data_IF_892498277506
#
_entry.id   IF_892498277506
#
_cell.length_a   1.000
_cell.length_b   1.000
_cell.length_c   1.000
_cell.angle_alpha   90.00
_cell.angle_beta   90.00
_cell.angle_gamma   90.00
#
_symmetry.space_group_name_H-M   'P 1'
#
loop_
_entity.id
_entity.type
_entity.pdbx_description
1 polymer ?
#
# COMPACT_ATOMS: atom_id res chain seq x y z
N UNK A 1 25.12 -18.21 -24.00
CA UNK A 1 23.65 -17.43 -23.93
C UNK A 1 23.14 -17.25 -22.32
N UNK A 2 23.50 -16.29 -21.88
CA UNK A 2 23.16 -16.28 -20.51
C UNK A 2 21.70 -15.68 -20.42
N UNK A 3 20.41 -16.85 -20.09
CA UNK A 3 19.15 -16.34 -19.98
C UNK A 3 19.00 -15.79 -18.56
N UNK A 4 19.35 -15.68 -17.84
CA UNK A 4 18.52 -14.98 -16.65
C UNK A 4 17.15 -14.71 -16.23
N UNK A 5 16.42 -15.77 -15.98
CA UNK A 5 15.34 -15.81 -15.71
C UNK A 5 15.17 -14.75 -14.61
N UNK A 6 15.17 -13.83 -14.90
CA UNK A 6 15.09 -12.12 -13.61
C UNK A 6 13.22 -12.30 -13.63
N UNK A 7 12.67 -13.20 -13.06
CA UNK A 7 11.58 -13.66 -12.71
C UNK A 7 10.66 -12.21 -12.15
N UNK A 8 10.32 -11.48 -13.49
CA UNK A 8 9.80 -10.31 -13.60
C UNK A 8 8.64 -10.62 -12.53
N UNK A 9 8.33 -9.64 -11.10
CA UNK A 9 7.50 -9.24 -10.62
C UNK A 9 6.72 -7.87 -11.46
N UNK A 10 5.39 -8.88 -11.95
CA UNK A 10 5.09 -8.24 -13.43
C UNK A 10 3.96 -7.58 -12.23
N UNK A 11 4.83 -5.92 -12.91
CA UNK A 11 4.15 -4.91 -12.24
C UNK A 11 2.97 -4.39 -12.70
N UNK A 12 1.95 -5.28 -11.51
CA UNK A 12 0.92 -4.86 -12.14
C UNK A 12 1.07 -3.25 -11.41
N UNK A 13 1.34 -2.08 -11.80
CA UNK A 13 1.42 -0.93 -11.32
C UNK A 13 0.43 -1.03 -10.23
N UNK A 14 0.58 -0.80 -8.76
CA UNK A 14 -0.13 -1.02 -7.89
C UNK A 14 -0.63 0.82 -7.68
N UNK A 15 -1.91 0.56 -8.02
CA UNK A 15 -2.18 1.81 -7.91
C UNK A 15 -1.96 2.77 -6.63
N UNK A 16 -1.47 2.42 -5.42
CA UNK A 16 -0.70 2.51 -4.49
C UNK A 16 0.16 3.71 -4.78
N UNK A 17 1.07 3.99 -5.37
CA UNK A 17 2.23 4.75 -5.75
C UNK A 17 1.56 5.92 -6.26
N UNK A 18 -0.20 5.89 -6.49
CA UNK A 18 -0.26 7.36 -7.03
C UNK A 18 -0.44 7.90 -5.70
N UNK A 19 -0.71 7.67 -4.96
CA UNK A 19 -1.11 7.71 -2.96
C UNK A 19 0.03 8.80 -2.92
N UNK A 20 0.78 9.69 -2.75
CA UNK A 20 0.97 10.75 -1.52
C UNK A 20 2.06 10.01 -0.66
N UNK A 21 3.23 9.88 -0.09
CA UNK A 21 3.54 9.43 0.86
C UNK A 21 3.94 7.86 1.08
N UNK A 22 3.45 7.16 0.21
CA UNK A 22 3.44 5.78 0.15
C UNK A 22 4.60 5.18 -0.94
N UNK A 23 5.68 5.46 0.02
CA UNK A 23 7.31 4.73 -1.05
C UNK A 23 7.18 3.45 -1.09
N UNK A 24 8.41 2.92 -1.35
CA UNK A 24 8.76 1.54 -1.89
C UNK A 24 8.40 1.02 -0.35
N UNK A 25 9.21 1.22 0.97
CA UNK A 25 9.28 0.22 1.78
C UNK A 25 7.59 0.06 1.91
N UNK A 26 6.57 1.59 2.25
CA UNK A 26 5.27 1.19 2.39
C UNK A 26 4.55 0.23 1.83
N UNK A 27 5.21 0.24 0.59
CA UNK A 27 4.32 -0.40 -0.13
C UNK A 27 4.72 -1.75 -0.31
N UNK A 28 5.62 -2.22 -0.13
CA UNK A 28 6.27 -3.90 0.60
C UNK A 28 5.54 -4.43 1.56
N UNK A 29 5.50 -3.51 2.46
CA UNK A 29 4.96 -3.73 4.09
C UNK A 29 3.12 -3.56 3.77
N UNK A 30 2.36 -2.71 2.86
CA UNK A 30 1.25 -2.81 2.69
C UNK A 30 0.81 -4.64 2.41
N UNK A 31 1.36 -4.55 0.72
CA UNK A 31 1.62 -5.63 0.05
C UNK A 31 1.84 -7.11 0.77
N UNK A 32 2.54 -7.13 1.78
CA UNK A 32 2.86 -8.25 2.42
C UNK A 32 1.83 -8.99 3.59
N UNK A 33 0.65 -7.61 4.12
CA UNK A 33 -0.02 -8.08 4.71
C UNK A 33 -1.61 -7.81 3.93
N UNK A 34 -1.41 -7.84 3.18
CA UNK A 34 -2.76 -8.07 1.73
C UNK A 34 -3.73 -6.89 1.44
N UNK A 35 -2.11 -5.65 1.38
CA UNK A 35 -2.72 -4.49 0.68
C UNK A 35 -2.19 -4.48 -0.73
N UNK A 36 -2.51 -4.58 -1.60
CA UNK A 36 -1.57 -4.51 -2.95
C UNK A 36 -2.04 -3.19 -3.86
N UNK A 37 -3.32 -2.63 -3.40
CA UNK A 37 -4.30 -1.89 -4.53
C UNK A 37 -4.73 -0.63 -3.47
N UNK A 38 -5.13 0.15 -4.50
CA UNK A 38 -6.14 1.27 -3.69
C UNK A 38 -7.59 1.16 -3.10
N UNK A 39 -7.98 0.05 -4.04
CA UNK A 39 -9.67 -0.23 -3.54
C UNK A 39 -9.01 -1.22 -2.20
N UNK A 40 -8.50 -1.80 -2.19
CA UNK A 40 -8.05 -2.48 -0.42
C UNK A 40 -7.69 -1.70 0.53
N UNK A 41 -7.05 -0.87 0.23
CA UNK A 41 -6.52 -0.08 0.85
C UNK A 41 -7.78 1.32 1.29
N UNK A 42 -8.43 1.61 0.38
CA UNK A 42 -9.78 2.75 0.69
C UNK A 42 -10.67 1.99 1.66
N UNK A 43 -10.57 0.72 1.86
CA UNK A 43 -11.98 -0.28 2.58
C UNK A 43 -11.81 -0.58 3.83
N UNK A 44 -10.18 -0.55 4.40
CA UNK A 44 -9.24 -0.38 5.51
C UNK A 44 -9.76 0.45 6.72
N UNK A 45 -9.56 0.41 7.87
CA UNK A 45 -9.96 1.22 8.58
C UNK A 45 -8.26 1.32 9.31
N UNK A 46 -7.92 2.46 9.27
CA UNK A 46 -6.47 3.29 10.05
C UNK A 46 -5.92 2.39 11.32
N UNK A 47 -6.41 2.55 12.24
CA UNK A 47 -6.30 2.06 13.58
C UNK A 47 -5.90 0.07 13.66
N UNK A 48 -7.12 -0.14 12.63
CA UNK A 48 -6.59 -1.84 12.39
C UNK A 48 -5.17 -2.35 11.29
N UNK A 49 -5.63 -1.14 10.47
CA UNK A 49 -4.33 -1.29 9.49
C UNK A 49 -2.84 -0.81 10.07
N UNK A 50 -2.76 -0.23 11.17
CA UNK A 50 -1.84 0.28 12.03
C UNK A 50 -0.96 -1.34 12.71
N UNK A 51 -2.68 -1.27 13.78
CA UNK A 51 -2.26 -2.81 13.97
C UNK A 51 -1.56 -3.67 13.76
N UNK A 52 -1.94 -4.10 12.08
CA UNK A 52 -1.75 -5.26 11.47
C UNK A 52 -0.24 -4.78 11.44
N UNK A 53 0.39 -3.77 10.55
CA UNK A 53 1.82 -3.61 10.48
C UNK A 53 2.66 -3.37 11.41
N UNK A 54 2.30 -3.04 12.82
CA UNK A 54 3.19 -3.39 14.08
C UNK A 54 3.39 -5.23 14.76
N UNK A 55 1.86 -5.24 14.37
CA UNK A 55 1.93 -7.23 14.42
C UNK A 55 2.62 -7.78 13.77
N UNK A 56 2.78 -7.32 12.38
CA UNK A 56 3.68 -8.35 11.48
C UNK A 56 4.97 -8.23 11.23
N UNK A 57 5.60 -6.71 11.17
CA UNK A 57 6.52 -6.15 11.35
C UNK A 57 7.17 -5.08 12.29
N UNK A 58 6.40 -5.14 13.55
CA UNK A 58 7.22 -4.38 14.76
C UNK A 58 6.56 -2.69 14.26
N UNK A 59 7.26 -2.07 15.22
CA UNK A 59 6.78 -0.16 15.03
C UNK A 59 7.77 -0.01 13.86
N UNK A 60 6.55 1.17 13.31
CA UNK A 60 7.43 1.44 12.00
C UNK A 60 7.72 2.65 12.29
N UNK A 61 8.74 3.45 12.29
CA UNK A 61 8.93 4.18 12.50
C UNK A 61 8.36 5.32 11.75
N UNK A 62 7.93 6.56 12.30
CA UNK A 62 7.25 7.74 11.44
C UNK A 62 5.85 6.92 10.58
N UNK A 63 5.55 6.17 11.14
CA UNK A 63 3.72 5.46 10.46
C UNK A 63 3.17 6.21 11.97
N UNK A 64 2.38 7.23 11.35
CA UNK A 64 1.22 7.74 12.36
C UNK A 64 -0.34 7.30 11.73
N UNK A 65 -0.85 6.83 12.66
CA UNK A 65 -2.43 6.50 12.10
C UNK A 65 -3.01 7.75 11.33
N UNK A 66 -2.38 9.49 11.86
CA UNK A 66 -3.28 10.00 10.87
C UNK A 66 -2.43 9.83 9.42
N UNK A 67 -1.59 9.47 9.21
CA UNK A 67 -0.65 9.19 7.84
C UNK A 67 -0.98 8.04 7.57
N UNK A 68 -1.39 7.14 7.95
CA UNK A 68 -2.54 5.71 7.39
C UNK A 68 -3.85 6.30 6.88
N UNK A 69 -4.72 7.13 7.74
CA UNK A 69 -5.86 7.61 7.29
C UNK A 69 -5.73 8.80 6.23
N UNK A 70 -5.01 9.29 5.95
CA UNK A 70 -4.68 9.97 4.71
C UNK A 70 -4.28 9.16 3.57
N UNK A 71 -3.68 8.01 3.74
CA UNK A 71 -3.71 7.22 2.63
C UNK A 71 -4.66 6.79 2.42
N UNK A 72 -5.65 6.26 2.95
CA UNK A 72 -7.10 5.59 2.74
C UNK A 72 -7.74 6.66 2.58
N UNK A 73 -8.01 8.02 2.82
CA UNK A 73 -8.70 9.36 2.47
C UNK A 73 -8.19 9.35 0.92
N UNK A 74 -7.03 9.26 0.27
CA UNK A 74 -6.35 9.41 -0.87
C UNK A 74 -6.99 8.28 -1.71
N UNK A 75 -7.00 7.05 -1.23
CA UNK A 75 -7.44 5.66 -2.12
C UNK A 75 -8.50 5.66 -2.22
N UNK A 76 -9.07 6.36 -1.29
CA UNK A 76 -10.63 6.30 -1.92
C UNK A 76 -10.84 7.21 -2.67
N UNK A 77 -10.42 8.54 -2.55
CA UNK A 77 -10.57 9.61 -4.08
C UNK A 77 -10.16 8.70 -5.15
N UNK A 78 -8.65 8.31 -4.94
CA UNK A 78 -8.06 7.78 -6.36
C UNK A 78 -9.26 7.13 -7.08
N UNK A 79 -9.90 6.07 -6.40
CA UNK A 79 -10.56 4.94 -6.93
C UNK A 79 -11.76 5.27 -7.27
N UNK A 80 -12.55 6.74 -7.22
CA UNK A 80 -14.01 7.44 -7.29
C UNK A 80 -13.55 8.19 -8.73
N UNK A 81 -12.05 8.46 -9.01
CA UNK A 81 -11.63 9.05 -10.17
C UNK A 81 -11.42 8.35 -11.40
N UNK A 82 -11.70 6.96 -11.85
CA UNK A 82 -11.19 6.18 -12.39
C UNK A 82 -12.43 6.11 -13.17
N UNK A 83 -12.65 6.57 -14.37
CA UNK A 83 -13.81 6.06 -15.05
C UNK A 83 -14.14 5.25 -15.36
N UNK A 84 -15.10 4.45 -15.71
CA UNK A 84 -15.72 3.42 -16.21
C UNK A 84 -15.39 2.71 -17.59
#
# INVERSE_FOLDING_TARGET
MTTTNSGGHQAREGDLDRIKGIGARYRTILEEIGVASIRELGRRNAANLKKMIEDRHGPVVGLSERQIQAWIDAAKTANTLRPA
#
